data_IF_423522078528
#
_entry.id   IF_423522078528
#
_cell.length_a   1.000
_cell.length_b   1.000
_cell.length_c   1.000
_cell.angle_alpha   90.00
_cell.angle_beta   90.00
_cell.angle_gamma   90.00
#
_symmetry.space_group_name_H-M   'P 1'
#
loop_
_entity.id
_entity.type
_entity.pdbx_description
1 polymer ?
#
# COMPACT_ATOMS: atom_id res chain seq x y z
N UNK A 1 -4.73 -35.48 20.08
CA UNK A 1 -4.26 -34.11 20.68
C UNK A 1 -4.99 -33.09 19.68
N UNK A 2 -5.65 -32.32 19.49
CA UNK A 2 -6.07 -31.01 18.63
C UNK A 2 -4.79 -29.94 18.43
N UNK A 3 -4.19 -30.19 17.67
CA UNK A 3 -3.28 -29.32 17.11
C UNK A 3 -3.88 -27.61 17.06
N UNK A 4 -3.31 -26.82 17.94
CA UNK A 4 -4.34 -25.55 18.32
C UNK A 4 -3.14 -25.25 16.89
N UNK A 5 -3.18 -24.54 15.92
CA UNK A 5 -2.91 -23.80 14.70
C UNK A 5 -3.11 -22.51 15.04
N UNK A 6 -1.60 -22.30 15.09
CA UNK A 6 -1.45 -21.05 15.71
C UNK A 6 -1.53 -20.05 14.32
N UNK A 7 -2.78 -19.19 13.77
CA UNK A 7 -3.42 -18.37 12.91
C UNK A 7 -2.20 -16.92 12.91
N UNK A 8 -1.56 -17.02 13.25
CA UNK A 8 -0.73 -15.88 13.62
C UNK A 8 0.81 -15.95 12.12
N UNK A 9 0.61 -16.65 10.95
CA UNK A 9 1.63 -16.13 10.48
C UNK A 9 1.31 -14.89 9.13
N UNK A 10 2.23 -13.83 9.35
CA UNK A 10 2.20 -12.28 8.74
C UNK A 10 2.65 -12.50 7.47
N UNK A 11 3.41 -13.15 7.42
CA UNK A 11 4.45 -13.50 6.00
C UNK A 11 4.32 -15.05 5.66
N UNK A 12 3.14 -15.43 4.58
CA UNK A 12 2.92 -16.17 3.66
C UNK A 12 3.47 -16.18 2.27
N UNK A 13 4.04 -15.30 1.69
CA UNK A 13 4.83 -15.60 0.51
C UNK A 13 6.24 -13.80 1.03
N UNK A 14 6.89 -14.12 1.22
CA UNK A 14 7.28 -12.76 1.62
C UNK A 14 8.59 -12.37 0.49
N UNK A 15 8.55 -13.25 -0.80
CA UNK A 15 8.94 -12.65 -2.25
C UNK A 15 7.76 -11.69 -2.71
N UNK A 16 6.40 -12.01 -2.80
CA UNK A 16 5.52 -10.93 -2.87
C UNK A 16 5.27 -9.64 -2.67
N UNK A 17 5.01 -10.13 -0.87
CA UNK A 17 4.82 -9.10 0.01
C UNK A 17 5.99 -7.71 -0.15
N UNK A 18 7.04 -8.20 -0.29
CA UNK A 18 8.22 -7.41 -0.20
C UNK A 18 8.35 -6.90 -1.59
N UNK A 19 8.23 -7.52 -2.15
CA UNK A 19 7.94 -6.79 -4.21
C UNK A 19 6.96 -5.87 -3.60
N UNK A 20 5.28 -6.05 -3.04
CA UNK A 20 4.48 -5.35 -3.09
C UNK A 20 5.01 -3.98 -2.39
N UNK A 21 5.52 -4.40 -1.31
CA UNK A 21 6.15 -2.92 0.22
C UNK A 21 6.82 -2.18 -0.83
N UNK A 22 7.81 -2.42 -1.98
CA UNK A 22 8.98 -1.93 -2.45
C UNK A 22 8.28 -0.94 -3.43
N UNK A 23 7.27 -1.58 -4.60
CA UNK A 23 6.71 -0.55 -5.26
C UNK A 23 5.88 0.45 -4.44
N UNK A 24 4.73 -0.24 -3.61
CA UNK A 24 4.12 0.85 -2.85
C UNK A 24 5.00 2.29 -2.35
N UNK A 25 6.19 1.88 -1.23
CA UNK A 25 7.20 2.71 -1.24
C UNK A 25 7.39 3.78 -2.23
N UNK A 26 7.96 3.10 -3.58
CA UNK A 26 8.54 4.10 -4.26
C UNK A 26 7.46 4.89 -4.79
N UNK A 27 6.56 4.11 -5.18
CA UNK A 27 5.26 5.13 -5.55
C UNK A 27 4.73 6.68 -4.52
N UNK A 28 4.34 5.88 -3.25
CA UNK A 28 4.95 6.48 -2.10
C UNK A 28 5.69 8.39 -2.63
N UNK A 29 7.25 7.75 -2.37
CA UNK A 29 8.47 8.52 -2.60
C UNK A 29 7.76 9.64 -3.95
N UNK A 30 7.31 8.95 -4.66
CA UNK A 30 7.73 9.90 -6.40
C UNK A 30 6.19 10.80 -5.82
N UNK A 31 5.46 10.14 -5.95
CA UNK A 31 3.96 11.08 -5.27
C UNK A 31 4.46 12.11 -3.94
N UNK A 32 5.06 12.00 -3.13
CA UNK A 32 5.31 12.97 -2.43
C UNK A 32 6.39 14.02 -2.54
N UNK A 33 7.33 13.08 -3.21
CA UNK A 33 8.62 14.18 -4.60
C UNK A 33 7.54 15.21 -5.34
N UNK A 34 6.37 14.72 -6.19
CA UNK A 34 5.61 15.68 -7.39
C UNK A 34 5.28 16.91 -6.29
N UNK A 35 4.72 16.72 -4.96
CA UNK A 35 4.21 17.05 -3.71
C UNK A 35 4.98 18.42 -3.38
N UNK A 36 6.27 17.91 -3.08
CA UNK A 36 7.18 18.54 -2.46
C UNK A 36 7.86 19.80 -3.95
N UNK A 37 7.86 19.62 -5.00
CA UNK A 37 8.01 20.36 -6.20
C UNK A 37 7.18 21.04 -6.77
N UNK A 38 6.03 21.19 -6.40
CA UNK A 38 4.63 21.91 -6.43
C UNK A 38 4.61 22.79 -5.82
N UNK A 39 4.84 22.08 -4.26
CA UNK A 39 5.16 23.54 -3.33
C UNK A 39 6.28 24.54 -3.16
N UNK A 40 7.41 24.11 -4.13
CA UNK A 40 8.30 24.77 -4.19
C UNK A 40 7.91 25.82 -5.53
N UNK A 41 7.42 25.13 -6.57
CA UNK A 41 6.93 25.71 -7.78
C UNK A 41 6.06 26.98 -6.84
N UNK A 42 4.75 27.22 -6.29
CA UNK A 42 3.80 27.48 -5.47
C UNK A 42 4.34 28.46 -4.57
N UNK A 43 5.67 28.25 -3.81
CA UNK A 43 5.95 29.49 -3.31
C UNK A 43 7.19 30.33 -3.80
N UNK A 44 7.67 29.97 -4.83
CA UNK A 44 8.10 30.79 -5.69
C UNK A 44 7.24 31.79 -6.41
N UNK A 45 6.34 31.06 -7.25
CA UNK A 45 5.35 31.80 -8.27
C UNK A 45 4.58 32.69 -6.86
N UNK A 46 4.09 32.35 -6.14
CA UNK A 46 3.80 33.46 -5.12
C UNK A 46 4.51 34.63 -4.47
N UNK A 47 5.75 34.52 -4.14
CA UNK A 47 6.75 35.64 -4.32
C UNK A 47 7.13 36.39 -5.22
N UNK A 48 7.18 35.97 -6.77
CA UNK A 48 7.30 37.04 -8.06
C UNK A 48 5.85 37.43 -8.18
N UNK A 49 4.80 37.06 -7.92
CA UNK A 49 3.65 37.97 -7.75
C UNK A 49 3.42 39.05 -7.03
N UNK A 50 3.72 38.86 -5.69
CA UNK A 50 3.56 39.80 -4.58
C UNK A 50 5.17 40.96 -5.10
N UNK A 51 6.28 40.18 -5.06
CA UNK A 51 6.92 41.73 -6.10
C UNK A 51 6.47 42.23 -6.96
N UNK A 52 6.30 41.41 -7.96
CA UNK A 52 5.32 42.78 -9.26
C UNK A 52 4.52 43.30 -9.04
N UNK A 53 3.85 43.22 -7.89
CA UNK A 53 2.59 44.05 -7.59
C UNK A 53 3.04 45.45 -7.16
N UNK A 54 4.44 45.37 -6.81
CA UNK A 54 4.79 46.86 -5.86
C UNK A 54 5.32 46.51 -4.76
N UNK A 55 5.16 45.34 -3.91
CA UNK A 55 5.45 45.54 -2.63
C UNK A 55 6.62 44.95 -2.44
N UNK A 56 7.49 46.12 -1.99
CA UNK A 56 9.17 45.98 -1.19
C UNK A 56 9.01 44.70 -0.55
N UNK A 57 10.68 44.33 -1.33
CA UNK A 57 11.21 43.13 -0.67
C UNK A 57 11.34 43.26 0.69
N UNK A 58 11.59 43.99 1.82
CA UNK A 58 11.47 44.12 3.08
C UNK A 58 9.92 44.61 3.75
N UNK A 59 9.21 44.10 2.76
CA UNK A 59 7.62 44.52 3.58
C UNK A 59 7.78 42.92 4.07
N UNK A 60 6.80 42.96 5.49
CA UNK A 60 6.68 42.50 6.35
C UNK A 60 5.85 40.73 5.91
N UNK A 61 5.06 41.16 5.00
CA UNK A 61 4.02 39.83 4.77
C UNK A 61 5.35 39.15 3.70
N UNK A 62 6.08 39.82 3.04
CA UNK A 62 7.48 38.51 2.81
C UNK A 62 8.46 38.31 3.40
N UNK A 63 9.15 39.13 4.38
CA UNK A 63 9.49 38.27 5.48
C UNK A 63 9.07 37.08 6.22
N UNK A 64 7.37 37.78 6.68
CA UNK A 64 6.68 36.17 6.97
C UNK A 64 6.83 35.08 6.00
N UNK A 65 6.66 35.09 4.81
CA UNK A 65 6.55 34.01 3.93
C UNK A 65 8.27 32.96 4.03
N UNK A 66 8.98 33.83 3.76
CA UNK A 66 10.46 33.41 4.49
C UNK A 66 10.42 32.67 5.92
N UNK A 67 10.23 33.42 7.19
CA UNK A 67 10.20 32.70 8.41
C UNK A 67 9.49 32.02 8.68
N UNK A 68 8.63 31.50 8.13
CA UNK A 68 7.64 30.57 8.16
C UNK A 68 7.43 28.95 7.28
N UNK A 69 8.96 29.48 6.42
CA UNK A 69 9.16 28.61 5.15
C UNK A 69 9.18 27.06 5.64
N UNK A 70 10.18 27.20 7.12
CA UNK A 70 10.78 25.98 7.84
C UNK A 70 9.86 25.54 8.39
N UNK A 71 9.02 26.03 9.16
CA UNK A 71 7.27 25.50 9.79
C UNK A 71 7.04 24.35 8.78
N UNK A 72 6.21 25.31 7.53
CA UNK A 72 5.73 24.72 6.42
C UNK A 72 6.58 23.75 6.14
N UNK A 73 8.27 23.66 5.85
CA UNK A 73 8.77 22.33 5.72
C UNK A 73 8.62 20.77 6.43
N UNK A 74 8.66 21.78 8.11
CA UNK A 74 8.76 20.75 9.02
C UNK A 74 7.27 19.71 9.01
N UNK A 75 6.03 20.86 8.70
CA UNK A 75 5.26 19.96 8.56
C UNK A 75 4.53 18.89 7.46
N UNK A 76 5.14 19.62 6.53
CA UNK A 76 5.18 18.76 5.36
C UNK A 76 6.04 17.50 5.45
N UNK A 77 7.48 17.25 6.41
CA UNK A 77 7.92 16.26 6.19
C UNK A 77 7.27 15.23 7.52
N UNK A 78 7.00 15.68 8.47
CA UNK A 78 5.95 15.19 9.65
C UNK A 78 4.69 14.60 8.53
N UNK A 79 4.08 15.46 7.74
CA UNK A 79 2.93 14.66 7.05
C UNK A 79 3.44 13.41 6.02
N UNK A 80 4.69 13.58 5.18
CA UNK A 80 5.05 12.65 4.22
C UNK A 80 5.57 11.85 5.10
N UNK A 81 6.14 11.38 6.45
CA UNK A 81 6.73 10.03 7.22
C UNK A 81 5.13 9.55 7.42
N UNK A 82 4.50 10.20 7.94
CA UNK A 82 2.91 9.81 8.18
C UNK A 82 2.41 8.83 7.65
N UNK A 83 2.11 9.80 6.35
CA UNK A 83 1.98 9.12 4.91
C UNK A 83 2.64 7.77 4.36
N UNK A 84 3.96 7.48 4.43
CA UNK A 84 4.29 6.42 4.43
C UNK A 84 4.48 5.25 5.38
N UNK A 85 4.47 5.35 6.71
CA UNK A 85 4.19 4.49 7.39
C UNK A 85 2.86 4.13 7.55
N UNK A 86 1.59 5.13 6.76
CA UNK A 86 0.17 4.11 6.60
C UNK A 86 0.14 3.31 5.55
N UNK A 87 0.74 4.04 3.99
CA UNK A 87 1.44 2.96 3.11
C UNK A 87 1.50 2.27 2.83
N UNK A 88 3.27 1.98 3.32
CA UNK A 88 3.60 0.86 3.93
C UNK A 88 2.82 0.04 4.69
N UNK A 89 2.14 0.05 5.72
CA UNK A 89 1.76 -0.94 6.71
C UNK A 89 -0.22 -1.39 6.01
N UNK A 90 -0.35 -0.56 5.16
CA UNK A 90 -1.75 -0.67 4.22
C UNK A 90 -0.98 -1.83 3.16
N UNK A 91 -0.28 -1.51 2.48
CA UNK A 91 0.55 -2.54 1.30
C UNK A 91 1.04 -3.90 2.07
N UNK A 92 1.35 -4.06 3.32
CA UNK A 92 1.33 -4.86 3.90
C UNK A 92 0.01 -6.01 4.48
N UNK A 93 -0.95 -5.46 4.64
CA UNK A 93 -2.30 -5.68 5.67
C UNK A 93 -3.21 -6.51 3.75
N UNK A 94 -2.74 -5.61 2.71
CA UNK A 94 -3.53 -5.82 1.63
C UNK A 94 -2.50 -6.91 0.84
N UNK A 95 -2.02 -7.32 1.15
CA UNK A 95 -0.31 -8.41 0.68
C UNK A 95 -1.21 -9.84 1.82
N UNK A 96 -1.09 -9.39 2.81
CA UNK A 96 -1.66 -10.78 2.88
C UNK A 96 -3.05 -11.13 3.09
N UNK A 97 -4.10 -10.51 3.04
CA UNK A 97 -5.44 -10.56 1.96
C UNK A 97 -4.99 -11.46 0.51
N UNK A 98 -3.81 -11.13 0.05
CA UNK A 98 -3.91 -11.52 -1.40
C UNK A 98 -3.39 -12.56 -1.01
N UNK A 99 -2.16 -12.99 -0.57
CA UNK A 99 -1.24 -14.12 -0.42
C UNK A 99 -1.81 -15.33 -0.07
N UNK A 100 -2.58 -14.86 1.27
CA UNK A 100 -3.13 -16.53 1.77
C UNK A 100 -4.05 -17.17 1.35
N UNK A 101 -5.19 -16.35 0.41
CA UNK A 101 -6.24 -17.41 -0.28
C UNK A 101 -5.07 -17.88 -1.17
N UNK A 102 -4.57 -17.16 -2.35
CA UNK A 102 -3.56 -17.58 -3.61
C UNK A 102 -2.98 -18.88 -2.93
N UNK A 103 -2.37 -18.81 -1.83
CA UNK A 103 -1.16 -19.97 -1.68
C UNK A 103 -2.51 -21.14 -0.80
N UNK A 104 -3.42 -20.66 -0.51
CA UNK A 104 -4.09 -21.85 -0.43
C UNK A 104 -4.78 -22.72 -1.28
N UNK A 105 -5.66 -21.87 -2.28
CA UNK A 105 -5.81 -22.40 -3.15
C UNK A 105 -4.82 -23.53 -4.21
N UNK A 106 -3.27 -22.92 -4.74
CA UNK A 106 -2.42 -23.34 -5.05
C UNK A 106 -2.08 -24.89 -4.43
N UNK A 107 -2.09 -24.59 -3.08
CA UNK A 107 -1.74 -25.61 -2.32
C UNK A 107 -2.83 -27.13 -2.26
N UNK A 108 -4.07 -26.47 -2.74
CA UNK A 108 -5.08 -28.02 -3.14
C UNK A 108 -4.83 -27.90 -4.51
N UNK A 109 -4.86 -27.29 -5.37
CA UNK A 109 -4.68 -27.91 -6.87
C UNK A 109 -3.56 -28.96 -6.35
N UNK A 110 -2.37 -28.33 -5.84
CA UNK A 110 -1.01 -29.69 -5.82
C UNK A 110 -2.02 -30.84 -5.64
N UNK A 111 -2.72 -31.04 -3.89
CA UNK A 111 -2.80 -32.56 -3.71
C UNK A 111 -4.19 -32.73 -4.66
N UNK A 112 -4.61 -32.15 -5.36
CA UNK A 112 -5.61 -32.53 -6.66
C UNK A 112 -4.65 -32.94 -7.68
N UNK A 113 -3.45 -32.47 -7.73
CA UNK A 113 -2.71 -33.11 -9.07
C UNK A 113 -1.97 -34.46 -8.52
N UNK A 114 -1.22 -34.49 -7.10
CA UNK A 114 -1.16 -35.90 -5.99
C UNK A 114 -2.01 -36.52 -6.13
N UNK A 115 -3.55 -36.79 -6.77
CA UNK A 115 -4.30 -37.61 -6.43
C UNK A 115 -5.11 -37.70 -5.08
N UNK A 116 -4.83 -36.81 -4.52
CA UNK A 116 -5.48 -37.20 -3.28
C UNK A 116 -6.91 -36.49 -2.92
N UNK A 117 -7.36 -36.90 -2.07
CA UNK A 117 -9.07 -36.76 -1.84
C UNK A 117 -9.25 -35.36 -2.33
N UNK A 118 -10.32 -35.01 -2.90
CA UNK A 118 -11.25 -33.66 -3.83
C UNK A 118 -11.24 -33.27 -2.24
N UNK A 119 -11.35 -32.05 -2.15
CA UNK A 119 -11.89 -31.19 -0.35
C UNK A 119 -12.38 -29.63 -1.40
N UNK A 120 -13.29 -29.25 -1.11
CA UNK A 120 -13.77 -27.78 -1.15
C UNK A 120 -12.90 -26.66 -0.52
N UNK A 121 -11.91 -25.51 -1.06
CA UNK A 121 -11.21 -24.66 -1.05
C UNK A 121 -12.68 -23.66 -0.24
N UNK A 122 -12.22 -23.19 1.11
CA UNK A 122 -12.45 -22.33 2.06
C UNK A 122 -11.46 -21.21 1.71
N UNK A 123 -11.85 -19.63 1.82
CA UNK A 123 -11.01 -19.04 2.23
C UNK A 123 -11.87 -17.93 3.33
N UNK A 124 -10.75 -16.95 4.01
CA UNK A 124 -11.25 -16.02 4.76
C UNK A 124 -12.88 -14.88 4.22
N UNK A 125 -13.37 -14.98 4.58
CA UNK A 125 -14.60 -13.55 3.99
C UNK A 125 -13.97 -12.37 3.32
N UNK A 126 -12.86 -11.69 4.35
CA UNK A 126 -12.18 -10.71 4.10
C UNK A 126 -10.92 -10.73 3.06
N UNK A 127 -10.54 -12.12 2.90
CA UNK A 127 -9.92 -12.08 1.87
C UNK A 127 -10.13 -11.45 0.03
N UNK A 128 -9.09 -11.13 -1.12
CA UNK A 128 -9.29 -11.57 -1.80
C UNK A 128 -9.47 -12.64 -2.87
N UNK A 129 -10.27 -13.16 -4.01
CA UNK A 129 -10.07 -14.08 -4.78
C UNK A 129 -11.54 -14.74 -4.63
N UNK A 130 -12.18 -14.61 -4.10
CA UNK A 130 -13.57 -15.60 -3.91
C UNK A 130 -14.30 -16.22 -5.33
N UNK A 131 -14.01 -15.51 -6.21
CA UNK A 131 -14.48 -16.23 -7.29
C UNK A 131 -13.38 -16.91 -8.00
N UNK A 132 -12.58 -16.72 -7.43
CA UNK A 132 -11.27 -17.90 -8.19
C UNK A 132 -11.47 -18.86 -7.49
N UNK A 133 -11.65 -19.34 -6.24
CA UNK A 133 -11.75 -19.94 -5.45
C UNK A 133 -13.59 -20.96 -5.51
N UNK A 134 -14.35 -19.94 -6.15
CA UNK A 134 -15.78 -20.72 -6.29
C UNK A 134 -15.61 -21.58 -7.32
N UNK A 135 -14.97 -20.93 -8.64
CA UNK A 135 -14.48 -21.67 -9.88
C UNK A 135 -13.47 -22.84 -9.74
N UNK A 136 -12.82 -22.68 -8.65
CA UNK A 136 -12.11 -24.09 -8.34
C UNK A 136 -12.84 -25.07 -8.11
N UNK A 137 -13.75 -24.37 -6.95
CA UNK A 137 -14.94 -25.58 -6.31
C UNK A 137 -15.99 -26.06 -7.49
N UNK A 138 -15.95 -25.33 -8.33
CA UNK A 138 -16.99 -26.22 -9.11
C UNK A 138 -16.20 -26.95 -10.27
N UNK A 139 -15.20 -26.89 -10.43
CA UNK A 139 -14.16 -27.78 -11.07
C UNK A 139 -13.91 -29.01 -10.40
N UNK A 140 -13.99 -28.79 -8.69
CA UNK A 140 -13.57 -29.83 -7.90
C UNK A 140 -14.71 -30.94 -7.61
N UNK A 141 -15.93 -30.09 -8.36
CA UNK A 141 -17.54 -31.26 -8.03
C UNK A 141 -17.59 -31.53 -9.31
N UNK A 142 -16.90 -31.40 -10.42
CA UNK A 142 -17.30 -31.78 -11.52
C UNK A 142 -15.83 -33.07 -11.41
N UNK A 143 -15.10 -32.85 -10.93
CA UNK A 143 -14.33 -34.38 -11.29
C UNK A 143 -14.93 -35.32 -9.99
N UNK A 144 -15.59 -34.66 -9.30
CA UNK A 144 -16.47 -35.90 -8.26
C UNK A 144 -16.87 -36.55 -8.55
N UNK A 145 -18.06 -36.25 -9.83
CA UNK A 145 -19.42 -36.88 -10.61
C UNK A 145 -18.40 -37.93 -10.93
#
# INVERSE_FOLDING_TARGET
MKQKYSRKILLVNPSFQFSLMKHSALMTIVVLGIFYIFKLYMFWELKDIALSTGIPADHDFISLIYDRSYVIDLSFIVLALNIALFMVGWALWVSHKVAGPIHRIRNEIKKIIDGQALHRINIRDHDYFHELKDSVNLLIEYFRR
#
